data_IF_783576771938
#
_entry.id   IF_783576771938
#
_cell.length_a   1.000
_cell.length_b   1.000
_cell.length_c   1.000
_cell.angle_alpha   90.00
_cell.angle_beta   90.00
_cell.angle_gamma   90.00
#
_symmetry.space_group_name_H-M   'P 1'
#
loop_
_entity.id
_entity.type
_entity.pdbx_description
1 polymer ?
#
# COMPACT_ATOMS: atom_id res chain seq x y z
N UNK A 1 -9.91 1.78 18.60
CA UNK A 1 -9.40 1.41 17.06
C UNK A 1 -11.54 1.97 16.50
N UNK A 2 -11.42 3.03 15.51
CA UNK A 2 -12.43 3.09 14.46
C UNK A 2 -12.99 2.30 13.38
N UNK A 3 -13.95 1.56 13.42
CA UNK A 3 -14.63 1.04 11.95
C UNK A 3 -13.61 0.87 10.47
N UNK A 4 -13.36 2.56 10.49
CA UNK A 4 -12.77 3.52 9.02
C UNK A 4 -11.75 2.85 9.33
N UNK A 5 -10.85 2.54 10.60
CA UNK A 5 -9.51 2.85 10.29
C UNK A 5 -9.24 0.83 10.12
N UNK A 6 -9.98 0.08 10.57
CA UNK A 6 -9.94 -1.37 10.20
C UNK A 6 -9.84 -1.93 8.50
N UNK A 7 -10.39 -0.86 8.19
CA UNK A 7 -11.16 -1.07 6.74
C UNK A 7 -9.54 -0.34 6.09
N UNK A 8 -9.33 1.01 6.22
CA UNK A 8 -8.13 1.15 5.97
C UNK A 8 -7.16 0.40 5.80
N UNK A 9 -6.71 0.06 7.48
CA UNK A 9 -5.60 -1.68 7.21
C UNK A 9 -6.04 -2.74 6.45
N UNK A 10 -7.12 -3.16 6.13
CA UNK A 10 -7.45 -4.28 5.33
C UNK A 10 -7.19 -3.64 3.97
N UNK A 11 -7.93 -2.95 3.16
CA UNK A 11 -7.55 -2.32 2.04
C UNK A 11 -5.74 -1.91 1.61
N UNK A 12 -5.26 -1.41 3.38
CA UNK A 12 -3.89 -1.30 2.50
C UNK A 12 -2.83 -2.72 2.75
N UNK A 13 -3.17 -3.49 3.15
CA UNK A 13 -2.48 -5.12 3.10
C UNK A 13 -2.95 -5.24 1.74
N UNK A 14 -4.76 -5.15 1.81
CA UNK A 14 -4.89 -5.80 -0.01
C UNK A 14 -3.96 -5.45 -0.85
N UNK A 15 -3.28 -3.81 -0.79
CA UNK A 15 -1.92 -3.70 -2.17
C UNK A 15 -1.22 -4.08 -1.18
N UNK A 16 -0.65 -4.20 -0.48
CA UNK A 16 0.73 -5.07 -0.57
C UNK A 16 0.84 -6.66 -0.66
N UNK A 17 -0.57 -7.26 -0.52
CA UNK A 17 -0.65 -8.77 -1.60
C UNK A 17 -0.71 -8.77 -2.69
N UNK A 18 -1.42 -7.29 -3.45
CA UNK A 18 -1.14 -7.23 -5.07
C UNK A 18 -0.34 -6.88 -5.75
N UNK A 19 0.23 -6.16 -5.14
CA UNK A 19 1.67 -5.75 -5.29
C UNK A 19 2.60 -6.62 -5.75
N UNK A 20 2.84 -8.28 -5.32
CA UNK A 20 3.14 -9.61 -5.11
C UNK A 20 2.32 -10.69 -6.26
N UNK A 21 1.44 -9.99 -6.19
CA UNK A 21 0.37 -10.76 -7.30
C UNK A 21 0.66 -10.92 -8.73
N UNK A 22 1.61 -11.92 -9.58
CA UNK A 22 1.79 -11.82 -11.48
C UNK A 22 0.71 -11.38 -12.18
N UNK A 23 -0.35 -11.56 -11.61
CA UNK A 23 -2.01 -10.84 -12.74
C UNK A 23 -1.56 -9.25 -12.67
N UNK A 24 -1.29 -9.00 -11.22
CA UNK A 24 -1.52 -7.54 -11.32
C UNK A 24 -0.64 -6.49 -11.87
N UNK A 25 -0.97 -5.12 -12.38
CA UNK A 25 0.58 -4.16 -12.73
C UNK A 25 0.73 -3.82 -11.83
N UNK A 26 2.41 -4.04 -11.41
CA UNK A 26 3.00 -3.44 -10.26
C UNK A 26 3.28 -1.74 -10.65
N UNK A 27 3.02 -1.09 -11.34
CA UNK A 27 2.94 -0.06 -11.58
C UNK A 27 1.41 0.91 -11.15
N UNK A 28 0.65 0.01 -11.64
CA UNK A 28 -0.51 0.55 -11.36
C UNK A 28 -0.99 0.07 -10.06
N UNK A 29 -0.61 -0.88 -9.02
CA UNK A 29 -0.52 -1.11 -7.72
C UNK A 29 -0.07 0.20 -6.36
N UNK A 30 0.96 0.15 -7.32
CA UNK A 30 2.08 1.29 -6.67
C UNK A 30 1.37 2.69 -6.69
N UNK A 31 0.63 3.02 -7.85
CA UNK A 31 0.13 4.29 -7.83
C UNK A 31 -1.40 4.31 -6.79
N UNK A 32 -1.95 3.26 -7.29
CA UNK A 32 -3.28 3.05 -6.49
C UNK A 32 -3.22 3.58 -4.99
N UNK A 33 -2.15 2.32 -4.55
CA UNK A 33 -1.96 2.30 -3.33
C UNK A 33 -0.97 3.43 -2.32
N UNK A 34 -0.31 4.21 -3.21
CA UNK A 34 -0.22 5.42 -3.04
C UNK A 34 -0.98 6.61 -2.81
N UNK A 35 -1.95 6.75 -3.90
CA UNK A 35 -3.23 7.75 -3.56
C UNK A 35 -3.80 7.18 -2.25
N UNK A 36 -4.23 5.74 -2.22
CA UNK A 36 -4.84 5.24 -1.24
C UNK A 36 -4.20 5.83 0.29
N UNK A 37 -2.89 5.64 0.65
CA UNK A 37 -2.37 6.17 1.95
C UNK A 37 -2.21 7.56 1.87
N UNK A 38 -2.23 8.33 0.61
CA UNK A 38 -2.24 9.73 1.19
C UNK A 38 -4.07 10.37 1.30
N UNK A 39 -4.86 9.28 0.87
CA UNK A 39 -6.13 10.08 1.40
C UNK A 39 -6.64 9.69 2.81
N UNK A 40 -6.12 8.32 3.18
CA UNK A 40 -6.20 7.76 4.39
C UNK A 40 -5.20 8.82 5.32
N UNK A 41 -4.81 9.01 5.01
CA UNK A 41 -3.83 9.94 6.22
C UNK A 41 -4.32 11.39 6.04
N UNK A 42 -4.89 11.75 5.15
CA UNK A 42 -5.65 14.09 5.06
C UNK A 42 -6.37 13.25 5.82
N UNK A 43 -7.13 12.55 6.01
CA UNK A 43 -8.51 12.07 6.49
C UNK A 43 -8.19 12.05 7.95
N UNK A 44 -7.03 11.19 8.53
CA UNK A 44 -6.78 11.11 9.81
C UNK A 44 -6.90 9.83 10.25
N UNK A 45 -7.44 8.96 9.12
CA UNK A 45 -7.75 7.67 9.58
C UNK A 45 -6.34 6.93 9.81
N UNK A 46 -5.48 7.03 9.63
CA UNK A 46 -4.33 6.50 9.78
C UNK A 46 -2.92 7.49 10.03
N UNK A 47 -2.27 7.02 11.28
CA UNK A 47 -1.14 8.09 11.43
C UNK A 47 0.51 8.31 10.62
N UNK A 48 0.93 9.10 11.08
CA UNK A 48 2.57 9.25 9.97
C UNK A 48 3.20 7.96 9.93
N UNK A 49 2.92 7.22 11.12
CA UNK A 49 3.66 6.00 11.64
C UNK A 49 2.96 4.83 10.25
N UNK A 50 1.80 4.70 10.41
CA UNK A 50 1.47 4.14 9.61
C UNK A 50 1.38 4.16 8.11
N UNK A 51 1.23 5.44 7.74
CA UNK A 51 1.91 5.58 6.41
C UNK A 51 3.15 5.16 6.11
N UNK A 52 4.36 5.67 6.92
CA UNK A 52 5.81 5.38 6.49
C UNK A 52 6.21 3.79 6.32
N UNK A 53 5.24 2.84 7.53
CA UNK A 53 5.19 1.69 7.64
C UNK A 53 5.07 0.85 5.97
N UNK A 54 3.48 1.46 5.78
CA UNK A 54 3.25 1.03 4.49
C UNK A 54 3.85 1.25 3.31
N UNK A 55 4.19 2.40 2.80
CA UNK A 55 4.62 3.36 1.96
C UNK A 55 6.42 2.23 2.11
N UNK A 56 6.99 2.09 2.66
CA UNK A 56 8.31 1.35 3.11
C UNK A 56 7.90 -0.11 2.64
N UNK A 57 6.80 -1.03 3.40
CA UNK A 57 6.46 -2.01 2.62
C UNK A 57 6.25 -2.36 1.12
N UNK A 58 5.52 -0.96 0.49
CA UNK A 58 5.09 -1.44 -0.85
C UNK A 58 6.17 -1.30 -1.72
N UNK A 59 6.92 -0.44 -1.14
CA UNK A 59 8.04 0.11 -2.05
C UNK A 59 9.36 -0.89 -1.89
N UNK A 60 9.71 -1.94 -0.93
CA UNK A 60 10.31 -3.08 -0.89
C UNK A 60 9.81 -4.15 -1.69
N UNK A 61 8.49 -4.24 -1.77
CA UNK A 61 7.76 -5.32 -2.51
C UNK A 61 7.49 -4.88 -4.06
N UNK A 62 8.21 -3.54 -4.71
CA UNK A 62 7.82 -2.90 -5.83
C UNK A 62 9.20 -3.36 -6.09
N UNK A 63 10.17 -3.08 -5.58
CA UNK A 63 11.60 -3.27 -5.53
C UNK A 63 12.24 -4.45 -5.79
N UNK A 64 11.82 -5.68 -5.29
CA UNK A 64 11.45 -6.97 -5.99
C UNK A 64 10.59 -7.19 -6.83
N UNK A 65 9.88 -6.73 -6.91
CA UNK A 65 9.28 -7.46 -7.77
C UNK A 65 10.01 -6.84 -9.49
N UNK A 66 10.25 -5.65 -9.56
CA UNK A 66 11.04 -5.35 -10.81
C UNK A 66 12.64 -6.04 -10.92
N UNK A 67 13.39 -6.56 -9.82
CA UNK A 67 13.92 -6.98 -9.64
C UNK A 67 14.34 -8.48 -10.24
N UNK A 68 12.82 -9.01 -10.20
CA UNK A 68 12.48 -10.05 -10.74
C UNK A 68 12.34 -10.06 -12.24
N UNK A 69 12.24 -8.82 -12.94
CA UNK A 69 11.66 -8.98 -14.16
C UNK A 69 12.70 -8.52 -14.70
N UNK A 70 13.96 -8.18 -14.56
CA UNK A 70 15.35 -7.57 -15.50
C UNK A 70 15.99 -9.07 -15.13
#
# INVERSE_FOLDING_TARGET
MSEHHDVAIGMLEGYVRAMSDPLCNPSAVKASSSTAILILRTLGIISAQEDANYTESLRRDYERRLGRAA
#
